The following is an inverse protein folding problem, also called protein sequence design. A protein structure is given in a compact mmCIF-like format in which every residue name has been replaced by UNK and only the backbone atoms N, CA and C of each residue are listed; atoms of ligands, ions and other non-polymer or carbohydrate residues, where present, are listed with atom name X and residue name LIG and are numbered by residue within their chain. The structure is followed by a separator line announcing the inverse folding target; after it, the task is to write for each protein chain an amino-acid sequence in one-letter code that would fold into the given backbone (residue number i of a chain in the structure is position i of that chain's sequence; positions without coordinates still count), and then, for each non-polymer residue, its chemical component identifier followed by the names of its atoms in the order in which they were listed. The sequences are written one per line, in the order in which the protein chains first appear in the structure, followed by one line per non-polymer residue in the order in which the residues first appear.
data_IF_988497131194
#
_entry.id   IF_988497131194
#
_cell.length_a   1.000
_cell.length_b   1.000
_cell.length_c   1.000
_cell.angle_alpha   90.00
_cell.angle_beta   90.00
_cell.angle_gamma   90.00
#
_symmetry.space_group_name_H-M   'P 1'
#
loop_
_entity.id
_entity.type
_entity.pdbx_description
1 polymer ?
#
# COMPACT_ATOMS: atom_id res chain seq x y z
N UNK A 1 -27.20 58.62 -27.09
CA UNK A 1 -25.46 57.91 -26.85
C UNK A 1 -26.16 56.39 -26.55
N UNK A 2 -25.97 55.53 -27.26
CA UNK A 2 -26.38 54.23 -26.94
C UNK A 2 -25.05 53.34 -26.59
N UNK A 3 -25.22 52.78 -25.28
CA UNK A 3 -23.99 51.97 -25.12
C UNK A 3 -24.07 50.96 -25.80
N UNK A 4 -22.50 50.20 -26.29
CA UNK A 4 -22.53 49.63 -26.78
C UNK A 4 -23.05 47.75 -26.49
N UNK A 5 -23.76 46.56 -27.07
CA UNK A 5 -23.97 45.74 -26.17
C UNK A 5 -22.66 45.06 -26.18
N UNK A 6 -22.46 43.89 -25.21
CA UNK A 6 -21.25 43.36 -24.49
C UNK A 6 -20.84 42.08 -25.68
N UNK A 7 -19.83 41.83 -26.53
CA UNK A 7 -19.39 41.24 -27.24
C UNK A 7 -19.93 39.31 -26.60
N UNK A 8 -20.44 38.72 -27.53
CA UNK A 8 -19.96 37.18 -27.13
C UNK A 8 -19.04 36.81 -26.89
N UNK A 9 -18.39 36.84 -25.08
CA UNK A 9 -17.15 35.74 -24.80
C UNK A 9 -16.69 34.80 -25.88
N UNK A 10 -15.92 34.91 -26.36
CA UNK A 10 -15.70 33.87 -27.02
C UNK A 10 -15.01 32.79 -26.14
N UNK A 11 -15.96 31.50 -25.85
CA UNK A 11 -15.55 30.13 -25.14
C UNK A 11 -14.52 29.81 -25.30
N UNK A 12 -13.21 30.06 -24.30
CA UNK A 12 -11.73 29.64 -24.83
C UNK A 12 -12.07 28.30 -25.12
N UNK A 13 -11.33 27.65 -25.31
CA UNK A 13 -10.77 26.14 -25.89
C UNK A 13 -10.99 25.52 -24.37
N UNK A 14 -10.41 26.09 -23.44
CA UNK A 14 -9.79 25.92 -21.97
C UNK A 14 -11.22 25.82 -21.22
N UNK A 15 -12.23 26.80 -21.16
CA UNK A 15 -13.27 26.52 -20.92
C UNK A 15 -14.72 25.50 -21.54
N UNK A 16 -13.53 25.05 -22.98
CA UNK A 16 -14.83 23.55 -23.27
C UNK A 16 -13.70 22.45 -22.27
N UNK A 17 -12.64 22.35 -22.27
CA UNK A 17 -12.29 21.40 -22.05
C UNK A 17 -12.22 21.22 -20.18
N UNK A 18 -12.23 22.51 -19.83
CA UNK A 18 -12.51 22.42 -18.08
C UNK A 18 -13.87 22.08 -17.89
N UNK A 19 -15.02 22.59 -18.89
CA UNK A 19 -16.63 22.00 -19.06
C UNK A 19 -16.50 19.84 -19.19
N UNK A 20 -15.63 19.65 -20.32
CA UNK A 20 -15.79 18.38 -20.14
C UNK A 20 -14.85 17.31 -19.07
N UNK A 21 -14.04 17.88 -18.46
CA UNK A 21 -13.01 17.13 -17.56
C UNK A 21 -13.90 16.67 -16.34
N UNK A 22 -14.14 16.57 -16.36
CA UNK A 22 -15.11 15.79 -14.78
C UNK A 22 -16.09 14.79 -15.42
N UNK A 23 -16.39 14.58 -17.16
CA UNK A 23 -17.18 13.69 -17.20
C UNK A 23 -16.06 12.15 -18.02
N UNK A 24 -15.20 12.73 -18.43
CA UNK A 24 -14.44 11.99 -19.35
C UNK A 24 -12.87 11.26 -17.97
N UNK A 25 -12.55 12.46 -16.76
CA UNK A 25 -11.73 12.44 -15.68
C UNK A 25 -11.79 11.10 -15.48
N UNK A 26 -12.90 10.12 -15.34
CA UNK A 26 -13.45 8.69 -14.29
C UNK A 26 -12.57 7.66 -15.63
N UNK A 27 -12.71 8.02 -16.33
CA UNK A 27 -12.48 7.21 -17.45
C UNK A 27 -10.98 7.23 -17.63
N UNK A 28 -10.32 8.82 -17.68
CA UNK A 28 -9.04 9.39 -18.10
C UNK A 28 -7.82 8.60 -17.31
N UNK A 29 -8.41 8.87 -15.92
CA UNK A 29 -7.19 9.22 -14.70
C UNK A 29 -6.79 6.99 -14.82
N UNK A 30 -7.90 6.16 -14.35
CA UNK A 30 -7.68 4.68 -14.94
C UNK A 30 -6.86 4.38 -16.29
N UNK A 31 -6.77 5.13 -17.21
CA UNK A 31 -6.22 4.53 -18.20
C UNK A 31 -4.40 5.53 -18.28
N UNK A 32 -4.33 6.54 -18.03
CA UNK A 32 -3.40 7.39 -17.36
C UNK A 32 -2.68 6.31 -16.38
N UNK A 33 -3.42 5.83 -15.27
CA UNK A 33 -2.23 5.48 -14.58
C UNK A 33 -2.28 3.61 -14.95
N UNK A 34 -3.36 3.28 -15.36
CA UNK A 34 -2.33 1.90 -16.21
C UNK A 34 -1.19 2.38 -17.03
N UNK A 35 -1.37 3.27 -17.82
CA UNK A 35 -0.28 3.66 -18.82
C UNK A 35 1.12 3.52 -18.12
N UNK A 36 0.78 4.28 -17.22
CA UNK A 36 2.41 4.29 -16.17
C UNK A 36 2.71 3.02 -15.70
N UNK A 37 1.70 2.24 -15.14
CA UNK A 37 1.99 1.04 -14.29
C UNK A 37 2.51 -0.12 -15.82
N UNK A 38 2.14 0.34 -17.03
CA UNK A 38 2.17 -0.73 -17.48
C UNK A 38 4.01 -0.46 -18.17
N UNK A 39 3.82 1.10 -18.41
CA UNK A 39 5.70 1.43 -19.12
C UNK A 39 6.51 0.98 -17.90
N UNK A 40 6.05 1.38 -16.59
CA UNK A 40 7.10 0.66 -15.36
C UNK A 40 6.97 -0.58 -15.41
N UNK A 41 5.81 -1.58 -15.59
CA UNK A 41 6.62 -2.70 -15.49
C UNK A 41 7.19 -3.30 -16.80
N UNK A 42 6.74 -2.82 -18.33
CA UNK A 42 7.97 -3.32 -19.42
C UNK A 42 8.99 -3.04 -19.50
N UNK A 43 9.46 -1.73 -18.91
CA UNK A 43 10.42 -1.13 -18.44
C UNK A 43 11.58 -2.14 -17.58
N UNK A 44 11.16 -2.92 -16.66
CA UNK A 44 10.98 -3.90 -15.63
C UNK A 44 11.97 -4.98 -16.31
N UNK A 45 10.48 -5.46 -16.96
CA UNK A 45 10.79 -7.07 -17.30
C UNK A 45 11.61 -7.43 -18.65
N UNK A 46 11.69 -6.24 -19.45
CA UNK A 46 12.37 -5.78 -20.66
C UNK A 46 13.73 -5.96 -20.30
N UNK A 47 14.24 -5.26 -18.94
CA UNK A 47 15.59 -5.12 -18.43
C UNK A 47 16.12 -6.74 -18.12
N UNK A 48 15.24 -7.34 -17.35
CA UNK A 48 15.08 -8.59 -16.52
C UNK A 48 15.23 -10.10 -18.39
N UNK A 49 14.59 -9.30 -18.96
CA UNK A 49 14.61 -10.66 -20.66
C UNK A 49 15.92 -10.23 -21.11
N UNK A 50 16.71 -9.20 -20.92
CA UNK A 50 17.84 -8.35 -21.81
C UNK A 50 19.10 -9.59 -20.97
N UNK A 51 18.73 -9.37 -19.17
CA UNK A 51 19.49 -10.19 -18.32
C UNK A 51 19.72 -11.58 -18.88
N UNK A 52 18.45 -12.83 -19.12
CA UNK A 52 18.35 -13.58 -18.91
C UNK A 52 18.27 -14.44 -20.07
N UNK A 53 18.97 -13.80 -21.29
CA UNK A 53 18.75 -14.11 -22.73
C UNK A 53 17.32 -13.98 -23.48
N UNK A 54 16.24 -13.68 -23.35
CA UNK A 54 14.52 -13.91 -23.60
C UNK A 54 13.77 -14.40 -22.00
N UNK A 55 14.71 -15.65 -21.22
CA UNK A 55 13.79 -16.30 -20.73
C UNK A 55 13.53 -15.46 -19.21
N UNK A 56 11.99 -16.06 -18.71
CA UNK A 56 11.39 -15.45 -17.69
C UNK A 56 12.08 -15.81 -16.17
N UNK A 57 12.58 -15.00 -15.59
CA UNK A 57 12.97 -15.47 -14.26
C UNK A 57 12.47 -14.50 -13.18
N UNK A 58 12.69 -14.48 -11.64
CA UNK A 58 12.43 -13.83 -11.02
C UNK A 58 13.99 -13.38 -10.32
N UNK A 59 14.08 -11.80 -10.13
CA UNK A 59 15.25 -11.60 -9.66
C UNK A 59 15.86 -12.03 -7.75
N UNK A 60 15.22 -12.60 -7.75
CA UNK A 60 14.95 -12.74 -6.20
C UNK A 60 14.76 -14.56 -5.90
N UNK A 61 15.27 -15.18 -5.17
CA UNK A 61 15.38 -16.93 -4.72
C UNK A 61 14.25 -16.82 -4.19
N UNK A 62 13.51 -16.18 -3.16
CA UNK A 62 12.40 -16.15 -2.33
C UNK A 62 11.22 -15.78 -2.85
N UNK A 63 11.07 -15.45 -4.31
CA UNK A 63 9.82 -15.90 -5.20
C UNK A 63 9.59 -17.38 -5.62
N UNK A 64 10.71 -17.73 -5.89
CA UNK A 64 10.52 -19.48 -6.10
C UNK A 64 10.28 -20.63 -4.88
N UNK A 65 10.49 -19.92 -3.83
CA UNK A 65 9.75 -19.90 -2.28
C UNK A 65 8.32 -20.33 -2.51
N UNK A 66 7.77 -18.43 -2.88
CA UNK A 66 6.19 -18.71 -3.42
C UNK A 66 5.63 -19.39 -4.15
N UNK A 67 6.77 -20.04 -5.66
CA UNK A 67 5.80 -20.73 -6.63
C UNK A 67 6.15 -21.96 -5.89
N UNK A 68 6.75 -22.42 -4.98
CA UNK A 68 6.70 -24.18 -4.58
C UNK A 68 5.68 -24.05 -3.36
N UNK A 69 5.49 -22.87 -2.73
CA UNK A 69 3.98 -23.01 -2.07
C UNK A 69 2.70 -22.80 -2.51
N UNK A 70 2.63 -22.43 -3.83
CA UNK A 70 1.27 -22.39 -5.08
C UNK A 70 1.42 -23.45 -5.96
N UNK A 71 2.18 -24.37 -5.78
CA UNK A 71 2.55 -25.47 -6.76
C UNK A 71 1.67 -26.79 -5.76
N UNK A 72 2.21 -26.28 -4.37
CA UNK A 72 2.08 -27.44 -3.41
C UNK A 72 0.20 -26.78 -3.55
N UNK A 73 0.09 -25.78 -3.08
CA UNK A 73 -1.67 -25.26 -2.74
C UNK A 73 -2.31 -25.77 -3.73
N UNK A 74 -1.84 -25.64 -4.95
CA UNK A 74 -2.81 -26.17 -6.38
C UNK A 74 -2.89 -27.02 -6.56
N UNK A 75 -1.62 -28.40 -5.76
CA UNK A 75 -2.35 -29.72 -5.82
C UNK A 75 -2.93 -30.28 -4.65
N UNK A 76 -3.51 -29.01 -3.50
CA UNK A 76 -4.32 -29.83 -2.26
C UNK A 76 -3.24 -30.10 -1.30
N UNK A 77 -1.68 -29.57 -1.31
CA UNK A 77 -1.29 -29.59 -0.05
C UNK A 77 -0.58 -28.33 0.37
N UNK A 78 -2.26 -27.28 0.92
CA UNK A 78 -1.99 -25.95 1.24
C UNK A 78 -0.88 -26.06 2.24
N UNK A 79 -0.07 -24.96 2.50
CA UNK A 79 0.68 -24.78 3.53
C UNK A 79 2.30 -25.42 3.69
N UNK A 80 2.24 -26.38 2.82
CA UNK A 80 3.22 -27.31 2.69
C UNK A 80 4.39 -26.53 1.77
N UNK A 81 5.49 -26.46 2.06
CA UNK A 81 6.95 -26.34 0.97
C UNK A 81 7.01 -26.89 -0.21
N UNK A 82 6.96 -28.42 0.98
CA UNK A 82 7.25 -29.58 -0.28
C UNK A 82 6.00 -30.63 -0.26
N UNK A 83 5.46 -31.14 -1.19
CA UNK A 83 4.28 -31.97 -1.28
C UNK A 83 4.39 -33.06 -0.18
N UNK A 84 3.76 -33.16 0.72
CA UNK A 84 4.08 -34.58 1.54
C UNK A 84 4.97 -34.22 3.18
N UNK A 85 5.81 -33.39 3.04
CA UNK A 85 6.29 -32.78 4.08
C UNK A 85 5.88 -32.47 5.95
N UNK A 86 4.35 -31.85 5.02
CA UNK A 86 3.41 -31.39 6.02
C UNK A 86 3.68 -29.71 6.03
N UNK A 87 2.97 -29.48 7.36
CA UNK A 87 2.71 -28.21 7.68
C UNK A 87 3.96 -27.28 7.60
N UNK A 88 4.34 -26.18 7.06
CA UNK A 88 5.60 -25.04 7.15
C UNK A 88 4.96 -23.71 7.26
N UNK A 89 5.49 -23.55 8.30
CA UNK A 89 5.71 -22.04 8.52
C UNK A 89 6.64 -20.60 7.82
N UNK A 90 7.05 -21.15 6.82
CA UNK A 90 8.37 -20.75 6.16
C UNK A 90 8.17 -19.63 5.64
N UNK A 91 6.56 -19.94 5.01
CA UNK A 91 6.22 -18.67 3.99
C UNK A 91 5.90 -17.39 5.15
N UNK A 92 6.41 -16.45 4.65
CA UNK A 92 5.56 -14.50 4.86
C UNK A 92 4.72 -14.52 4.80
N UNK A 93 3.86 -14.81 3.49
CA UNK A 93 2.46 -14.25 3.50
C UNK A 93 1.71 -15.58 3.06
N UNK A 94 0.91 -15.54 3.91
CA UNK A 94 -0.36 -16.69 3.91
C UNK A 94 -1.17 -17.16 2.86
N UNK A 95 -1.51 -15.13 2.07
CA UNK A 95 -2.65 -15.28 1.32
C UNK A 95 -1.87 -15.69 -0.27
N UNK A 96 -0.73 -14.97 -0.38
CA UNK A 96 -0.02 -14.78 -1.98
C UNK A 96 0.37 -16.50 -2.56
N UNK A 97 0.23 -17.35 -2.04
CA UNK A 97 0.32 -18.30 -2.54
C UNK A 97 -0.55 -19.40 -3.17
N UNK A 98 -1.88 -18.61 -2.22
CA UNK A 98 -3.04 -18.94 -3.00
C UNK A 98 -3.28 -18.18 -4.46
N UNK A 99 -3.04 -16.72 -4.39
CA UNK A 99 -3.20 -16.04 -5.80
C UNK A 99 -2.59 -16.70 -6.62
N UNK A 100 -1.12 -17.14 -6.39
CA UNK A 100 -0.48 -17.74 -7.23
C UNK A 100 -0.95 -19.21 -7.78
N UNK A 101 -1.17 -20.07 -6.89
CA UNK A 101 -1.69 -21.09 -7.47
C UNK A 101 -3.14 -21.17 -8.42
N UNK A 102 -4.10 -20.07 -8.07
CA UNK A 102 -4.65 -19.82 -9.50
C UNK A 102 -4.33 -19.61 -10.73
N UNK A 103 -2.73 -18.60 -10.83
CA UNK A 103 -2.77 -19.16 -11.96
C UNK A 103 -1.76 -20.43 -12.43
N UNK A 104 -1.07 -21.29 -11.58
CA UNK A 104 -1.09 -22.58 -11.53
C UNK A 104 -2.22 -23.49 -12.79
N UNK A 105 -3.35 -23.07 -11.53
CA UNK A 105 -4.77 -24.03 -12.62
C UNK A 105 -4.93 -23.72 -13.55
N UNK A 106 -5.15 -22.37 -13.98
CA UNK A 106 -5.02 -21.73 -15.28
C UNK A 106 -3.82 -21.88 -16.49
N UNK A 107 -2.52 -22.54 -16.08
CA UNK A 107 -2.35 -23.24 -16.70
C UNK A 107 -0.47 -22.59 -17.03
N UNK A 108 -0.22 -21.51 -15.92
CA UNK A 108 0.78 -20.63 -15.78
C UNK A 108 1.89 -22.12 -14.77
N UNK A 109 2.65 -22.58 -15.64
CA UNK A 109 3.80 -23.64 -14.65
C UNK A 109 5.12 -23.26 -14.68
N UNK A 110 5.72 -23.64 -13.33
CA UNK A 110 7.13 -22.95 -13.68
C UNK A 110 7.42 -21.73 -13.28
N UNK A 111 8.78 -21.42 -14.20
CA UNK A 111 8.96 -20.37 -15.11
C UNK A 111 7.35 -19.07 -15.12
N UNK A 112 6.96 -19.80 -15.79
CA UNK A 112 5.35 -18.96 -16.46
C UNK A 112 4.91 -18.33 -15.13
N UNK A 113 4.74 -18.97 -14.30
CA UNK A 113 4.07 -18.48 -12.87
C UNK A 113 4.84 -17.06 -12.40
N UNK A 114 6.17 -16.57 -13.15
CA UNK A 114 6.75 -15.25 -13.23
C UNK A 114 5.63 -13.98 -13.92
N UNK A 115 5.03 -14.77 -14.97
CA UNK A 115 4.27 -14.37 -15.71
C UNK A 115 2.81 -13.64 -15.33
N UNK A 116 2.28 -15.03 -14.57
CA UNK A 116 1.12 -14.70 -13.79
C UNK A 116 1.56 -13.90 -12.28
N UNK A 117 2.06 -13.65 -11.48
CA UNK A 117 2.72 -12.84 -10.63
C UNK A 117 3.42 -11.58 -11.17
N UNK A 118 3.29 -11.20 -12.41
CA UNK A 118 3.51 -9.92 -13.26
C UNK A 118 2.04 -9.40 -13.32
N UNK A 119 0.75 -10.09 -13.87
CA UNK A 119 -0.49 -9.22 -14.20
C UNK A 119 -0.77 -8.92 -12.52
N UNK A 120 -0.46 -10.41 -11.73
CA UNK A 120 -1.28 -9.78 -10.20
C UNK A 120 -0.06 -8.34 -9.71
N UNK A 121 1.05 -7.98 -9.87
CA UNK A 121 1.74 -6.94 -9.74
C UNK A 121 1.07 -5.98 -10.25
N UNK A 122 0.96 -5.73 -11.63
CA UNK A 122 0.54 -4.90 -12.69
C UNK A 122 -1.13 -4.07 -12.00
N UNK A 123 -2.04 -5.64 -11.83
CA UNK A 123 -3.27 -4.96 -11.33
C UNK A 123 -3.56 -4.66 -9.87
N UNK A 124 -2.52 -5.61 -9.00
CA UNK A 124 -2.35 -4.60 -7.64
C UNK A 124 -1.48 -3.21 -8.00
N UNK A 125 -1.07 -2.51 -8.57
CA UNK A 125 -0.57 -1.51 -8.66
C UNK A 125 -1.42 -0.70 -8.99
N UNK A 126 -2.41 -1.16 -10.44
CA UNK A 126 -3.38 -0.05 -10.73
C UNK A 126 -4.60 -0.16 -9.81
N UNK A 127 -5.02 -1.21 -8.87
CA UNK A 127 -5.90 -1.04 -7.95
C UNK A 127 -5.35 -0.47 -6.54
N UNK A 128 -3.42 -0.13 -6.65
CA UNK A 128 -3.62 0.90 -5.66
C UNK A 128 -3.82 2.36 -6.27
N UNK A 129 -3.35 2.76 -7.44
CA UNK A 129 -3.33 4.33 -7.56
C UNK A 129 -4.66 4.19 -8.01
N UNK A 130 -6.12 3.82 -8.20
CA UNK A 130 -7.45 4.23 -8.37
C UNK A 130 -7.70 4.50 -6.73
N UNK A 131 -7.60 3.38 -5.83
CA UNK A 131 -8.08 3.68 -4.39
C UNK A 131 -7.27 4.70 -3.74
N UNK A 132 -5.55 5.02 -3.83
CA UNK A 132 -5.08 6.02 -3.36
C UNK A 132 -5.38 8.10 -4.19
N UNK A 133 -5.73 7.50 -5.32
CA UNK A 133 -6.45 8.94 -6.18
C UNK A 133 -7.50 9.56 -4.86
N UNK A 134 -8.27 8.67 -4.18
CA UNK A 134 -9.14 8.99 -3.02
C UNK A 134 -8.46 9.93 -2.00
N UNK A 135 -7.01 10.10 -1.45
CA UNK A 135 -6.38 10.63 -0.89
C UNK A 135 -6.16 12.33 -1.25
N UNK A 136 -6.11 12.27 -2.76
CA UNK A 136 -5.54 13.84 -3.25
C UNK A 136 -7.16 14.51 -3.16
N UNK A 137 -8.27 13.77 -3.47
CA UNK A 137 -9.86 14.52 -3.62
C UNK A 137 -9.76 15.76 -3.07
N UNK A 138 -9.28 15.91 -1.91
CA UNK A 138 -9.22 17.37 -1.14
C UNK A 138 -8.35 18.87 -1.62
N UNK A 139 -8.03 18.29 -2.93
CA UNK A 139 -7.11 19.13 -3.37
C UNK A 139 -7.84 19.01 -5.00
N UNK A 140 -8.63 18.81 -5.37
CA UNK A 140 -9.38 18.27 -6.71
C UNK A 140 -9.08 17.29 -8.00
N UNK A 141 -9.53 17.12 -8.69
CA UNK A 141 -9.66 15.90 -9.44
C UNK A 141 -8.16 15.64 -10.32
N UNK A 142 -7.71 16.97 -10.47
CA UNK A 142 -6.53 16.85 -11.32
C UNK A 142 -5.41 16.42 -10.15
N UNK A 143 -5.35 16.82 -8.83
CA UNK A 143 -4.11 16.22 -8.02
C UNK A 143 -3.56 14.51 -7.69
N UNK A 144 -4.70 13.73 -8.23
CA UNK A 144 -4.57 12.05 -8.48
C UNK A 144 -3.46 11.98 -9.67
N UNK A 145 -3.49 12.75 -10.48
CA UNK A 145 -2.71 12.43 -11.89
C UNK A 145 -0.90 12.69 -11.38
N UNK A 146 -1.17 13.26 -10.44
CA UNK A 146 0.74 13.31 -9.52
C UNK A 146 1.23 12.10 -8.57
N UNK A 147 -0.31 11.29 -8.79
CA UNK A 147 0.31 10.03 -8.34
C UNK A 147 1.08 8.70 -8.75
N UNK A 148 0.66 8.57 -9.97
CA UNK A 148 2.03 7.33 -10.39
C UNK A 148 3.26 8.41 -10.94
N UNK A 149 3.37 8.75 -11.49
CA UNK A 149 4.96 9.35 -11.75
C UNK A 149 5.46 9.50 -10.59
N UNK A 150 4.97 9.93 -9.36
CA UNK A 150 5.75 10.43 -8.06
C UNK A 150 5.99 8.94 -7.63
N UNK A 151 4.72 7.87 -7.82
CA UNK A 151 5.38 6.92 -6.77
C UNK A 151 5.97 5.69 -7.52
N UNK A 152 5.70 6.03 -8.82
CA UNK A 152 6.85 5.20 -9.72
C UNK A 152 8.52 5.33 -10.75
N UNK A 153 8.60 6.44 -9.57
CA UNK A 153 10.01 7.55 -9.63
C UNK A 153 10.98 6.59 -9.30
N UNK A 154 10.58 6.12 -7.98
CA UNK A 154 11.70 5.13 -7.26
C UNK A 154 11.97 4.23 -7.77
N UNK A 155 13.25 3.44 -8.21
CA UNK A 155 13.62 2.56 -9.06
C UNK A 155 13.87 1.15 -7.91
N UNK A 156 13.74 1.25 -6.31
CA UNK A 156 13.93 0.23 -5.43
C UNK A 156 12.41 -0.31 -5.15
N UNK A 157 11.67 0.91 -5.31
CA UNK A 157 10.02 0.34 -4.82
C UNK A 157 9.61 -0.50 -6.83
N UNK A 158 10.27 0.42 -7.46
CA UNK A 158 10.02 -0.53 -8.97
C UNK A 158 10.60 -1.89 -8.84
N UNK A 159 11.27 -2.18 -8.13
CA UNK A 159 11.94 -3.45 -8.22
C UNK A 159 11.00 -4.75 -7.36
N UNK A 160 10.67 -3.46 -6.36
CA UNK A 160 9.52 -4.83 -5.15
C UNK A 160 8.37 -4.99 -5.90
N UNK A 161 7.97 -4.06 -6.12
CA UNK A 161 6.68 -4.36 -6.87
C UNK A 161 6.50 -5.53 -8.29
N UNK A 162 7.49 -5.28 -8.99
CA UNK A 162 7.27 -6.09 -10.47
C UNK A 162 8.43 -7.54 -10.17
N UNK A 163 9.16 -7.59 -9.02
CA UNK A 163 10.03 -8.52 -8.23
C UNK A 163 9.33 -10.35 -8.16
N UNK A 164 7.53 -9.83 -8.31
CA UNK A 164 6.99 -11.17 -7.86
C UNK A 164 6.57 -11.94 -6.83
N UNK A 165 7.22 -10.86 -5.50
CA UNK A 165 7.03 -10.78 -4.28
C UNK A 165 5.54 -10.42 -3.72
N UNK A 166 5.30 -10.51 -2.79
CA UNK A 166 3.57 -10.41 -2.31
C UNK A 166 3.67 -8.53 -2.08
N UNK A 167 4.86 -7.70 -2.54
CA UNK A 167 4.68 -6.41 -2.38
C UNK A 167 3.20 -5.78 -3.18
N UNK A 168 3.17 -5.58 -4.30
CA UNK A 168 2.63 -5.35 -5.32
C UNK A 168 0.91 -5.72 -4.64
N UNK A 169 0.34 -6.69 -4.52
CA UNK A 169 -0.43 -7.10 -4.05
C UNK A 169 -1.09 -6.71 -2.76
N UNK A 170 0.29 -6.15 -1.69
CA UNK A 170 0.27 -5.88 -0.47
C UNK A 170 -0.09 -4.30 -0.60
N UNK A 171 0.11 -3.46 -1.86
CA UNK A 171 -0.27 -2.35 -2.02
C UNK A 171 -1.91 -1.88 -2.34
N UNK A 172 -2.46 -3.08 -3.33
CA UNK A 172 -3.55 -3.21 -3.98
C UNK A 172 -4.44 -3.62 -2.72
N UNK A 173 -4.51 -4.47 -2.05
CA UNK A 173 -5.05 -4.85 -0.65
C UNK A 173 -4.88 -3.77 0.21
N UNK A 174 -4.16 -2.81 0.51
CA UNK A 174 -3.83 -1.44 1.40
C UNK A 174 -4.63 -0.27 0.46
N UNK A 175 -4.71 -0.39 -0.57
CA UNK A 175 -5.72 0.50 -1.45
C UNK A 175 -7.35 0.11 -1.04
N UNK A 176 -7.50 -1.31 -0.94
CA UNK A 176 -8.72 -1.44 -0.63
C UNK A 176 -9.43 -1.66 0.59
N UNK A 177 -8.14 -1.51 1.72
CA UNK A 177 -8.32 -1.31 3.44
C UNK A 177 -8.56 0.66 3.14
N UNK A 178 -8.04 0.99 2.22
CA UNK A 178 -8.15 2.81 2.40
C UNK A 178 -9.51 2.89 2.42
N UNK A 179 -9.75 2.48 1.03
CA UNK A 179 -11.52 2.58 0.29
C UNK A 179 -12.30 2.10 1.60
N UNK A 180 -12.45 0.76 2.07
CA UNK A 180 -13.52 0.50 2.62
C UNK A 180 -13.13 1.82 4.25
N UNK A 181 -12.41 1.87 4.79
CA UNK A 181 -11.97 3.04 6.00
C UNK A 181 -12.43 4.19 5.74
N UNK A 182 -12.66 5.05 3.85
CA UNK A 182 -12.93 6.19 3.63
C UNK A 182 -14.64 6.08 3.98
N UNK A 183 -14.86 4.53 3.66
CA UNK A 183 -16.45 4.60 3.21
C UNK A 183 -17.00 4.68 4.17
N UNK A 184 -16.53 4.76 5.70
CA UNK A 184 -17.14 4.40 6.89
C UNK A 184 -17.42 6.06 7.10
N UNK A 185 -16.86 6.89 6.51
CA UNK A 185 -16.57 8.64 6.75
C UNK A 185 -17.62 9.23 6.05
N UNK A 186 -18.49 8.40 5.27
CA UNK A 186 -18.90 9.13 3.99
C UNK A 186 -20.52 8.84 4.72
N UNK A 187 -20.35 7.16 5.47
CA UNK A 187 -21.80 6.92 5.57
C UNK A 187 -22.82 8.06 6.72
N UNK A 188 -23.86 7.57 6.06
CA UNK A 188 -25.17 8.72 6.67
C UNK A 188 -25.21 8.50 8.38
N UNK A 189 -25.77 9.32 9.38
CA UNK A 189 -25.83 8.81 10.28
C UNK A 189 -26.56 7.40 11.12
N UNK A 190 -26.86 6.87 10.61
CA UNK A 190 -27.01 5.11 10.90
C UNK A 190 -25.92 4.82 11.43
N UNK A 191 -26.10 4.13 12.48
CA UNK A 191 -25.27 3.40 13.49
C UNK A 191 -24.95 2.35 12.83
N UNK A 192 -26.12 1.69 12.28
CA UNK A 192 -26.07 0.21 11.88
C UNK A 192 -25.25 -0.16 11.35
N UNK A 193 -25.35 0.75 9.63
CA UNK A 193 -24.23 1.10 9.20
C UNK A 193 -23.24 1.23 9.06
N UNK A 194 -22.67 2.19 9.70
CA UNK A 194 -21.55 2.75 9.94
C UNK A 194 -20.90 1.46 10.74
N UNK A 195 -21.26 0.73 11.65
CA UNK A 195 -20.38 -1.01 12.41
C UNK A 195 -20.26 -1.98 11.30
N UNK A 196 -21.08 -1.75 10.19
CA UNK A 196 -21.28 -2.79 8.83
C UNK A 196 -19.67 -2.35 8.17
N UNK A 197 -19.74 -1.07 8.10
CA UNK A 197 -18.54 -0.21 6.77
C UNK A 197 -17.07 -0.46 8.23
N UNK A 198 -17.54 -0.49 9.09
CA UNK A 198 -15.79 -0.91 10.52
C UNK A 198 -15.68 -2.34 10.14
N UNK A 199 -16.59 -3.21 10.09
CA UNK A 199 -16.13 -4.34 9.40
C UNK A 199 -15.84 -4.95 8.34
N UNK A 200 -16.37 -4.09 7.66
CA UNK A 200 -15.80 -4.44 5.80
C UNK A 200 -14.37 -4.12 5.96
N UNK A 201 -14.36 -2.69 7.09
CA UNK A 201 -12.90 -2.16 6.69
C UNK A 201 -11.75 -3.21 7.72
N UNK A 202 -12.70 -4.12 8.34
CA UNK A 202 -11.57 -4.77 9.62
C UNK A 202 -11.61 -5.78 8.67
N UNK A 203 -12.17 -6.17 7.39
CA UNK A 203 -12.01 -7.51 7.15
C UNK A 203 -11.28 -7.28 5.86
N UNK A 204 -10.89 -6.20 5.10
CA UNK A 204 -9.81 -5.79 4.53
C UNK A 204 -8.56 -5.24 4.88
N UNK A 205 -8.28 -5.15 6.47
CA UNK A 205 -7.01 -5.09 7.76
C UNK A 205 -6.85 -6.65 7.70
N UNK A 206 -8.10 -7.82 7.69
CA UNK A 206 -7.70 -8.95 7.62
C UNK A 206 -6.66 -9.64 6.39
N UNK A 207 -7.29 -9.29 5.37
CA UNK A 207 -6.88 -9.24 4.04
C UNK A 207 -5.16 -8.78 3.85
N UNK A 208 -5.22 -7.47 4.31
CA UNK A 208 -3.73 -6.72 5.11
C UNK A 208 -3.16 -7.23 5.98
N UNK A 209 -3.49 -8.07 6.71
CA UNK A 209 -2.78 -8.80 7.33
C UNK A 209 -2.39 -9.96 7.07
N UNK A 210 -3.35 -10.79 6.45
CA UNK A 210 -2.69 -12.32 6.22
C UNK A 210 -1.86 -11.97 4.52
N UNK A 211 -1.61 -10.77 3.75
CA UNK A 211 -1.10 -10.66 3.17
C UNK A 211 0.93 -10.30 3.32
N UNK A 212 0.47 -9.75 4.38
CA UNK A 212 2.06 -9.39 5.19
C UNK A 212 1.29 -9.28 6.85
N UNK A 213 2.17 -9.84 7.64
CA UNK A 213 1.59 -9.62 9.02
C UNK A 213 2.12 -7.99 9.81
N UNK A 214 3.08 -7.60 9.46
CA UNK A 214 3.70 -6.00 9.24
C UNK A 214 2.45 -5.22 9.12
N UNK A 215 1.34 -5.13 8.46
CA UNK A 215 0.07 -4.38 8.11
C UNK A 215 -0.47 -4.05 9.56
N UNK A 216 -0.16 -5.36 10.60
CA UNK A 216 -1.10 -4.57 11.98
C UNK A 216 -0.51 -3.01 12.11
N UNK A 217 0.39 -2.25 11.88
CA UNK A 217 0.55 -1.23 12.26
C UNK A 217 -0.50 -0.24 11.27
N UNK A 218 -1.04 -0.39 9.96
CA UNK A 218 -1.58 0.24 9.28
C UNK A 218 -3.42 -0.04 9.47
N UNK A 219 -3.41 -1.40 10.18
CA UNK A 219 -4.73 -1.29 10.86
C UNK A 219 -4.96 -1.31 12.15
N UNK A 220 -3.90 -0.82 12.83
CA UNK A 220 -4.04 0.12 13.47
C UNK A 220 -4.32 1.41 13.51
N UNK A 221 -3.58 2.21 12.27
CA UNK A 221 -3.86 3.58 12.33
C UNK A 221 -5.05 3.55 11.16
N UNK A 222 -5.87 3.03 10.88
CA UNK A 222 -6.81 2.76 9.95
C UNK A 222 -7.98 2.75 11.34
N UNK A 223 -7.54 2.24 11.86
CA UNK A 223 -9.00 2.08 13.39
C UNK A 223 -8.78 3.17 13.85
N UNK A 224 -7.31 3.46 14.48
CA UNK A 224 -7.58 4.79 15.23
C UNK A 224 -7.81 6.09 14.17
N UNK A 225 -8.14 6.05 12.78
CA UNK A 225 -8.18 7.41 11.85
C UNK A 225 -9.74 7.26 11.98
N UNK A 226 -10.18 5.96 11.78
CA UNK A 226 -11.86 5.92 11.46
C UNK A 226 -12.47 6.52 12.90
N UNK A 227 -12.22 5.64 14.08
CA UNK A 227 -12.42 6.25 15.32
C UNK A 227 -12.43 7.13 15.82
N UNK A 228 -11.18 8.06 15.49
CA UNK A 228 -10.93 9.62 15.79
C UNK A 228 -12.33 10.48 15.24
N UNK A 229 -12.89 9.69 14.03
CA UNK A 229 -13.88 10.15 12.77
C UNK A 229 -15.08 10.11 13.70
N UNK A 230 -15.25 8.96 14.23
CA UNK A 230 -16.75 8.40 14.55
C UNK A 230 -17.15 8.72 15.99
N UNK A 231 -15.98 9.30 16.65
CA UNK A 231 -16.12 9.52 18.22
C UNK A 231 -16.51 11.29 17.52
N UNK A 232 -15.96 12.03 17.09
CA UNK A 232 -16.58 13.88 17.04
C UNK A 232 -18.12 13.53 16.28
N UNK A 233 -18.70 12.45 15.63
CA UNK A 233 -20.14 12.57 15.44
C UNK A 233 -21.30 11.08 16.39
N UNK A 234 -20.38 10.18 16.82
CA UNK A 234 -21.52 9.44 17.44
C UNK A 234 -20.62 9.32 18.90
N UNK A 235 -19.94 9.86 19.51
CA UNK A 235 -19.43 9.91 21.10
C UNK A 235 -18.14 9.09 20.86
N UNK A 236 -17.55 8.52 22.22
CA UNK A 236 -16.53 8.33 22.86
C UNK A 236 -16.79 6.45 22.80
N UNK A 237 -17.99 5.84 22.54
CA UNK A 237 -18.50 4.40 22.79
C UNK A 237 -18.47 3.97 21.50
N UNK A 238 -19.17 4.38 20.51
CA UNK A 238 -18.94 3.94 19.19
C UNK A 238 -17.63 3.92 18.52
N UNK A 239 -16.72 4.82 19.16
CA UNK A 239 -15.53 5.00 18.30
C UNK A 239 -14.44 3.94 18.89
N UNK A 240 -14.90 3.17 20.41
CA UNK A 240 -13.73 2.26 20.52
C UNK A 240 -14.45 0.91 19.91
N UNK A 241 -16.41 1.26 19.87
CA UNK A 241 -16.40 -0.13 19.01
C UNK A 241 -16.00 0.07 17.60
N UNK A 242 -16.07 0.59 16.81
CA UNK A 242 -15.07 1.17 15.70
C UNK A 242 -13.69 0.54 15.84
N UNK A 243 -13.22 1.19 16.67
CA UNK A 243 -11.60 0.89 16.88
C UNK A 243 -11.54 -1.29 16.67
N UNK A 244 -12.61 -1.74 17.74
CA UNK A 244 -12.51 -3.30 17.87
C UNK A 244 -13.12 -3.66 16.71
N UNK A 245 -14.34 -3.39 16.10
CA UNK A 245 -14.96 -3.83 14.55
C UNK A 245 -13.36 -4.08 13.47
N UNK A 246 -12.87 -2.77 13.64
CA UNK A 246 -11.51 -2.50 12.97
C UNK A 246 -10.61 -3.67 13.00
N UNK A 247 -10.24 -3.89 14.59
CA UNK A 247 -9.00 -4.49 14.63
C UNK A 247 -9.58 -5.56 14.82
N UNK A 248 -10.51 -6.32 15.36
CA UNK A 248 -10.72 -7.69 15.58
C UNK A 248 -10.97 -8.67 14.58
N UNK A 249 -11.08 -8.32 12.78
CA UNK A 249 -10.51 -9.41 12.02
C UNK A 249 -9.00 -10.00 12.15
N UNK A 250 -8.20 -8.93 11.63
CA UNK A 250 -6.74 -8.59 11.84
C UNK A 250 -6.10 -9.49 13.17
N UNK A 251 -6.76 -9.46 14.43
CA UNK A 251 -6.61 -10.07 15.52
C UNK A 251 -6.74 -11.66 15.37
N UNK A 252 -7.85 -11.78 14.70
CA UNK A 252 -8.89 -13.54 14.77
C UNK A 252 -7.64 -13.95 13.72
N UNK A 253 -7.26 -13.30 12.71
CA UNK A 253 -6.23 -13.69 11.52
C UNK A 253 -4.87 -14.29 12.00
N UNK A 254 -4.36 -13.35 13.09
CA UNK A 254 -3.14 -13.28 13.77
C UNK A 254 -2.97 -14.63 14.89
N UNK A 255 -4.77 -14.35 15.63
CA UNK A 255 -4.55 -16.37 17.02
C UNK A 255 -4.93 -17.12 16.18
N UNK A 256 -5.41 -17.60 14.94
CA UNK A 256 -5.60 -18.50 14.18
C UNK A 256 -3.89 -19.02 13.64
N UNK A 257 -3.17 -17.75 13.25
CA UNK A 257 -2.61 -18.24 12.54
C UNK A 257 -1.41 -18.45 13.08
N UNK A 258 -1.13 -18.02 14.69
CA UNK A 258 -0.31 -18.12 15.78
C UNK A 258 -0.84 -19.79 16.57
N UNK A 259 -1.79 -20.27 16.55
CA UNK A 259 -2.26 -21.11 17.01
C UNK A 259 -2.53 -22.61 15.66
N UNK A 260 -2.48 -22.23 14.47
CA UNK A 260 -1.67 -23.45 13.50
C UNK A 260 -0.81 -23.58 13.91
N UNK A 261 0.60 -22.44 13.97
CA UNK A 261 1.92 -22.72 14.04
C UNK A 261 2.34 -23.29 15.40
N UNK A 262 1.60 -23.07 16.32
CA UNK A 262 1.72 -24.04 17.86
C UNK A 262 1.34 -25.47 17.37
N UNK A 263 -0.01 -25.71 17.02
CA UNK A 263 -0.47 -26.99 16.52
C UNK A 263 0.54 -27.96 15.89
N UNK A 264 1.30 -27.21 14.54
CA UNK A 264 1.34 -28.20 13.54
C UNK A 264 3.06 -28.06 13.65
N UNK A 265 3.77 -27.34 14.37
CA UNK A 265 5.34 -27.43 14.34
C UNK A 265 5.78 -26.78 15.57
N UNK A 266 5.05 -26.77 16.86
CA UNK A 266 5.39 -26.68 18.08
C UNK A 266 5.38 -24.95 18.77
N UNK A 267 5.93 -24.23 17.75
CA UNK A 267 6.10 -23.03 17.96
C UNK A 267 4.93 -21.97 17.69
N UNK A 268 4.95 -20.75 18.73
CA UNK A 268 3.77 -19.64 18.13
C UNK A 268 4.23 -18.39 17.31
N UNK A 269 5.64 -18.86 16.88
CA UNK A 269 6.07 -17.64 15.64
C UNK A 269 6.16 -18.81 14.39
N UNK A 270 6.25 -17.58 13.21
CA UNK A 270 6.69 -18.49 12.15
C UNK A 270 8.04 -18.26 11.79
N UNK A 271 8.51 -19.43 11.53
CA UNK A 271 10.15 -19.87 11.43
C UNK A 271 10.97 -18.83 10.99
N UNK A 272 10.20 -18.22 9.58
CA UNK A 272 10.73 -16.36 9.40
C UNK A 272 10.70 -15.62 10.69
N UNK A 273 9.79 -15.57 11.32
CA UNK A 273 9.98 -14.56 12.51
C UNK A 273 11.10 -15.35 13.19
N UNK A 274 11.40 -16.32 13.68
CA UNK A 274 12.17 -16.58 14.61
C UNK A 274 13.40 -16.80 14.17
N UNK A 275 13.78 -16.50 12.90
CA UNK A 275 15.19 -16.38 12.04
C UNK A 275 15.26 -15.05 12.30
N UNK A 276 14.70 -14.07 11.45
CA UNK A 276 14.91 -12.94 11.34
C UNK A 276 15.03 -11.68 12.17
N UNK A 277 13.96 -11.71 13.26
CA UNK A 277 13.87 -10.88 14.15
C UNK A 277 14.67 -11.14 15.17
N UNK A 278 15.41 -9.87 15.46
CA UNK A 278 16.57 -9.92 16.37
C UNK A 278 16.05 -10.11 17.87
N UNK A 279 14.77 -9.97 18.46
CA UNK A 279 14.19 -9.77 19.48
C UNK A 279 14.47 -11.79 19.94
N UNK A 280 14.55 -12.76 18.53
CA UNK A 280 14.20 -13.93 18.92
C UNK A 280 15.87 -14.74 18.52
N UNK A 281 16.82 -13.67 18.65
CA UNK A 281 18.23 -14.05 18.49
C UNK A 281 18.90 -15.09 19.83
N UNK A 282 18.90 -15.71 19.88
CA UNK A 282 19.36 -17.00 21.48
C UNK A 282 20.51 -16.56 21.86
N UNK A 283 21.57 -15.86 20.69
CA UNK A 283 22.90 -15.57 21.15
C UNK A 283 23.33 -13.85 21.77
N UNK A 284 22.33 -13.21 21.66
CA UNK A 284 22.01 -11.94 21.93
C UNK A 284 21.81 -11.26 22.88
N UNK A 285 22.42 -10.56 23.61
CA UNK A 285 21.68 -9.87 25.01
C UNK A 285 20.79 -8.82 24.45
N UNK A 286 19.55 -8.88 25.59
CA UNK A 286 18.89 -7.62 25.29
C UNK A 286 19.12 -6.11 24.85
N UNK A 287 20.75 -5.63 25.50
CA UNK A 287 21.40 -4.35 24.78
C UNK A 287 21.81 -4.69 23.13
N UNK A 288 22.60 -5.70 22.83
CA UNK A 288 22.39 -6.05 21.37
C UNK A 288 21.56 -5.73 20.83
N UNK A 289 20.39 -6.65 20.83
CA UNK A 289 19.11 -6.57 20.28
C UNK A 289 18.62 -5.34 20.34
N UNK A 290 18.59 -4.25 20.79
CA UNK A 290 18.22 -2.56 21.15
C UNK A 290 19.10 -1.86 20.67
N UNK A 291 20.95 -2.46 20.21
CA UNK A 291 21.48 -1.70 19.83
C UNK A 291 21.36 -1.60 17.94
N UNK A 292 21.12 -3.17 17.78
CA UNK A 292 20.78 -3.80 16.54
C UNK A 292 19.25 -3.07 15.66
N UNK A 293 18.37 -2.82 16.48
CA UNK A 293 17.09 -2.30 16.55
C UNK A 293 17.58 -0.84 16.24
N UNK A 294 18.09 -0.57 16.86
CA UNK A 294 18.46 1.47 16.80
C UNK A 294 18.92 1.63 15.37
N UNK A 295 20.27 0.59 15.37
CA UNK A 295 21.07 0.27 13.97
C UNK A 295 20.58 0.36 12.55
N UNK A 296 19.36 -0.48 12.66
CA UNK A 296 18.28 -0.98 11.67
C UNK A 296 17.81 0.36 11.19
N UNK A 297 17.16 1.11 12.49
CA UNK A 297 16.36 2.16 12.02
C UNK A 297 16.62 3.13 11.33
N UNK A 298 18.00 3.55 12.02
CA UNK A 298 18.95 4.57 11.49
C UNK A 298 19.33 4.46 9.90
N UNK A 299 19.75 3.12 9.53
CA UNK A 299 19.88 2.45 8.60
C UNK A 299 18.97 2.85 7.22
N UNK A 300 17.85 2.46 7.54
CA UNK A 300 16.90 2.32 6.98
C UNK A 300 16.74 3.79 6.15
N UNK A 301 16.34 4.55 7.30
CA UNK A 301 15.36 6.12 6.91
C UNK A 301 17.65 6.64 6.46
N UNK A 302 18.71 6.76 6.54
CA UNK A 302 19.74 7.61 6.09
C UNK A 302 19.88 6.24 4.23
N UNK A 303 19.22 5.29 4.36
CA UNK A 303 19.47 4.33 2.87
C UNK A 303 18.41 5.21 2.35
N UNK A 304 17.67 5.43 2.66
CA UNK A 304 16.43 5.87 1.88
C UNK A 304 16.38 7.18 1.35
N UNK A 305 16.95 8.41 2.46
CA UNK A 305 17.52 9.90 1.86
C UNK A 305 18.57 9.77 1.04
N UNK A 306 19.86 8.80 1.36
CA UNK A 306 21.47 9.04 1.00
C UNK A 306 21.77 8.02 -0.19
N UNK A 307 20.26 7.38 -0.48
CA UNK A 307 20.61 6.39 -1.99
C UNK A 307 19.87 6.04 -2.77
N UNK A 308 18.86 5.53 -2.05
CA UNK A 308 17.58 5.52 -3.20
C UNK A 308 16.56 6.53 -3.71
N UNK A 309 16.13 7.68 -2.93
CA UNK A 309 15.59 9.15 -3.34
C UNK A 309 16.99 9.92 -4.16
N UNK A 310 17.86 9.67 -3.66
CA UNK A 310 19.19 10.33 -4.55
C UNK A 310 20.56 10.20 -3.48
N UNK A 311 21.58 10.16 -4.29
CA UNK A 311 22.68 9.80 -4.06
C UNK A 311 23.76 11.17 -3.39
N UNK A 312 23.16 12.38 -4.11
CA UNK A 312 23.65 13.18 -3.66
C UNK A 312 22.96 14.18 -2.45
N UNK A 313 23.22 14.30 -1.45
CA UNK A 313 23.46 15.28 -0.53
C UNK A 313 22.92 16.58 -1.12
N UNK A 314 22.03 17.64 -0.06
CA UNK A 314 20.85 16.89 0.39
C UNK A 314 19.33 15.80 -0.05
N UNK A 315 19.74 16.36 -1.20
CA UNK A 315 18.68 16.40 -2.22
C UNK A 315 17.44 15.35 -1.97
N UNK A 316 17.74 13.80 -1.29
CA UNK A 316 16.77 12.87 -0.77
C UNK A 316 16.10 13.16 0.28
N UNK A 317 16.38 13.78 1.01
CA UNK A 317 15.30 14.86 1.55
C UNK A 317 14.59 15.73 1.47
N UNK A 318 14.74 15.91 0.32
CA UNK A 318 13.36 16.51 -0.37
C UNK A 318 12.01 15.82 -0.51
N UNK A 319 11.91 14.61 -0.68
CA UNK A 319 11.32 13.36 -0.43
C UNK A 319 9.79 13.82 0.82
N UNK A 320 10.40 13.01 1.96
CA UNK A 320 9.90 13.52 3.46
C UNK A 320 9.88 14.95 3.47
N UNK A 321 10.38 15.95 3.20
CA UNK A 321 10.21 17.65 3.36
C UNK A 321 8.89 17.98 2.60
N UNK A 322 8.74 17.52 1.35
CA UNK A 322 8.08 17.65 0.28
C UNK A 322 6.64 16.78 1.28
N UNK A 323 6.73 15.81 1.79
CA UNK A 323 5.77 15.06 1.90
C UNK A 323 4.93 15.60 3.47
N UNK A 324 5.60 16.52 4.27
CA UNK A 324 5.71 17.22 5.34
C UNK A 324 4.69 18.62 5.11
N UNK A 325 4.40 18.95 3.69
CA UNK A 325 3.48 19.62 3.02
C UNK A 325 1.70 19.18 3.33
N UNK A 326 1.79 17.75 2.85
CA UNK A 326 0.19 17.93 3.28
C UNK A 326 -0.24 17.89 4.26
N UNK A 327 0.37 18.21 5.56
CA UNK A 327 0.05 18.76 6.97
C UNK A 327 -0.35 19.92 7.17
N UNK A 328 0.23 20.86 5.90
CA UNK A 328 -0.01 22.62 6.73
C UNK A 328 -1.62 22.84 6.32
N UNK A 329 -2.53 22.14 5.19
CA UNK A 329 -4.02 22.12 4.75
C UNK A 329 -4.75 21.62 5.80
N UNK A 330 -5.58 22.21 6.29
CA UNK A 330 -6.57 21.15 7.33
C UNK A 330 -7.37 20.42 6.48
N UNK A 331 -7.73 20.36 5.24
CA UNK A 331 -8.50 19.57 4.27
C UNK A 331 -7.85 18.13 4.06
N UNK A 332 -6.15 18.37 4.01
CA UNK A 332 -5.11 17.00 3.51
C UNK A 332 -4.52 16.27 4.87
N UNK A 333 -4.82 17.42 6.03
CA UNK A 333 -4.34 16.86 7.58
C UNK A 333 -4.30 15.60 7.61
N UNK A 334 -5.29 14.94 7.98
CA UNK A 334 -6.44 13.89 8.09
C UNK A 334 -5.44 12.72 7.44
N UNK A 335 -5.60 12.49 6.40
CA UNK A 335 -5.39 11.86 5.30
C UNK A 335 -3.32 11.76 5.71
N UNK A 336 -3.22 13.09 5.67
CA UNK A 336 -1.12 12.82 5.75
C UNK A 336 -0.90 12.71 7.21
N UNK A 337 -2.00 12.99 8.20
CA UNK A 337 -1.43 12.25 9.63
C UNK A 337 -1.77 10.74 9.33
N UNK A 338 -2.56 10.28 9.04
CA UNK A 338 -2.70 8.95 8.71
C UNK A 338 -1.76 8.26 7.91
N UNK A 339 -1.17 8.86 6.77
CA UNK A 339 0.31 8.04 5.82
C UNK A 339 1.35 8.22 6.59
N UNK A 340 1.56 9.42 7.39
CA UNK A 340 2.62 9.56 7.91
C UNK A 340 2.66 8.38 9.29
N UNK A 341 1.63 7.86 9.93
CA UNK A 341 1.53 7.26 10.91
C UNK A 341 1.96 5.66 10.79
N UNK A 342 1.36 5.46 9.12
CA UNK A 342 1.29 3.69 8.73
C UNK A 342 2.87 4.01 8.44
N UNK A 343 3.91 4.91 7.27
CA UNK A 343 4.93 5.23 6.95
C UNK A 343 6.11 5.26 8.68
N UNK A 344 5.81 5.85 9.88
CA UNK A 344 6.77 5.94 10.77
C UNK A 344 6.45 4.47 11.47
N UNK A 345 5.65 3.71 11.30
CA UNK A 345 4.99 2.67 12.15
C UNK A 345 5.30 1.08 11.37
N UNK A 346 5.31 1.42 10.14
CA UNK A 346 6.02 0.19 9.39
C UNK A 346 7.48 -0.13 9.08
N UNK A 347 8.24 1.60 9.47
CA UNK A 347 9.36 1.92 9.55
C UNK A 347 10.07 1.02 10.84
N UNK A 348 9.39 1.68 11.90
CA UNK A 348 9.36 1.13 13.49
C UNK A 348 9.16 -0.26 13.22
N UNK A 349 8.82 -1.08 12.99
CA UNK A 349 7.90 -2.62 12.80
C UNK A 349 9.12 -3.31 12.51
N UNK A 350 9.28 -2.79 10.68
CA UNK A 350 10.78 -3.88 10.04
C UNK A 350 12.00 -3.62 10.46
N UNK A 351 12.36 -2.79 10.73
CA UNK A 351 13.19 -2.25 12.02
C UNK A 351 13.66 -3.40 12.73
N UNK A 352 12.99 -4.21 13.08
CA UNK A 352 12.99 -5.04 13.88
C UNK A 352 13.68 -6.51 13.22
N UNK A 353 13.65 -6.59 12.02
CA UNK A 353 13.69 -7.69 11.10
C UNK A 353 15.03 -7.37 10.56
N UNK A 354 16.14 -8.17 11.08
CA UNK A 354 17.62 -8.40 11.05
C UNK A 354 17.85 -8.06 9.00
N UNK A 355 17.31 -8.82 8.63
CA UNK A 355 17.13 -8.36 7.01
C UNK A 355 16.69 -7.77 6.14
N UNK A 356 16.59 -6.43 6.68
CA UNK A 356 15.58 -5.37 6.30
C UNK A 356 16.89 -4.52 5.50
N UNK A 357 17.68 -4.96 5.40
CA UNK A 357 18.92 -4.27 4.63
C UNK A 357 19.63 -4.88 3.29
N UNK A 358 18.93 -6.30 3.19
CA UNK A 358 19.43 -6.85 2.11
C UNK A 358 17.77 -6.71 1.31
N UNK A 359 18.56 -7.40 -0.04
CA UNK A 359 17.54 -7.64 -1.29
C UNK A 359 16.63 -5.72 -1.86
N UNK A 360 17.46 -4.86 -2.09
CA UNK A 360 16.78 -3.95 -2.31
C UNK A 360 15.74 -3.01 -1.16
N UNK A 361 16.46 -3.48 -0.06
CA UNK A 361 15.37 -3.04 1.35
C UNK A 361 13.84 -3.07 1.59
N UNK A 362 13.50 -4.42 0.22
CA UNK A 362 12.00 -4.46 0.20
C UNK A 362 10.87 -4.71 1.32
N UNK A 363 11.22 -4.80 2.10
CA UNK A 363 10.59 -4.51 3.43
C UNK A 363 10.28 -3.26 4.08
N UNK A 364 10.66 -2.18 3.42
CA UNK A 364 10.90 -0.68 3.68
C UNK A 364 9.87 -0.24 2.43
N UNK A 365 9.74 -1.00 1.91
CA UNK A 365 9.26 -0.32 0.37
C UNK A 365 7.47 0.04 0.19
N UNK A 366 6.79 -0.57 1.37
CA UNK A 366 5.52 0.08 1.68
C UNK A 366 5.76 1.45 2.39
N UNK A 367 5.99 1.60 2.85
CA UNK A 367 6.63 3.04 3.55
C UNK A 367 7.32 3.75 2.43
N UNK A 368 8.18 3.59 1.67
CA UNK A 368 8.78 4.65 0.40
C UNK A 368 7.10 4.69 -0.53
N UNK A 369 6.78 3.65 -0.19
CA UNK A 369 5.31 3.99 -1.67
C UNK A 369 4.00 5.19 -0.83
N UNK A 370 4.00 4.92 0.81
CA UNK A 370 2.97 5.70 1.28
C UNK A 370 3.73 7.23 1.63
N UNK A 371 5.17 7.12 1.72
CA UNK A 371 5.62 8.54 1.59
C UNK A 371 5.41 8.96 0.39
N UNK A 372 5.74 8.36 -0.75
CA UNK A 372 5.57 9.06 -2.35
C UNK A 372 3.67 9.27 -2.30
N UNK A 373 3.54 8.60 -1.72
CA UNK A 373 1.96 9.43 -2.05
C UNK A 373 1.71 10.44 -1.28
N UNK A 374 2.48 10.32 0.04
CA UNK A 374 2.35 11.79 0.45
C UNK A 374 3.28 13.00 -0.04
N UNK A 375 4.02 12.69 -0.43
CA UNK A 375 5.30 13.71 -1.32
C UNK A 375 3.74 13.84 -2.83
N UNK A 376 3.56 12.94 -3.00
CA UNK A 376 2.59 13.80 -4.35
C UNK A 376 1.40 14.94 -3.89
N UNK A 377 0.75 14.32 -2.14
CA UNK A 377 -0.40 15.18 -1.80
C UNK A 377 0.38 16.11 -1.46
N UNK A 378 1.70 16.63 -1.19
CA UNK A 378 2.44 17.67 -0.81
C UNK A 378 2.83 19.00 -1.59
N UNK A 379 3.32 18.25 -2.74
CA UNK A 379 2.88 18.90 -4.78
C UNK A 379 1.65 19.46 -4.57
N UNK A 380 0.69 18.32 -4.92
CA UNK A 380 -0.57 19.03 -4.51
C UNK A 380 -1.00 20.15 -4.17
N UNK A 381 -0.83 19.91 -2.47
CA UNK A 381 -0.92 21.02 -1.72
C UNK A 381 -0.22 22.42 -2.22
N UNK A 382 0.75 22.18 -2.94
CA UNK A 382 2.09 23.29 -3.08
C UNK A 382 1.34 24.34 -4.15
N UNK A 383 1.21 23.94 -5.20
CA UNK A 383 0.60 23.94 -6.84
C UNK A 383 -1.26 24.55 -6.59
N UNK A 384 -2.01 23.88 -5.50
CA UNK A 384 -3.28 24.68 -5.31
C UNK A 384 -3.39 25.61 -4.31
N UNK A 385 -2.31 26.17 -3.93
CA UNK A 385 -1.71 27.52 -3.04
C UNK A 385 -2.33 26.75 -1.60
N UNK A 386 -2.26 27.55 -0.34
CA UNK A 386 -1.97 27.34 0.97
C UNK A 386 -3.74 27.61 1.53
N UNK A 387 -4.44 28.46 0.59
CA UNK A 387 -5.68 28.99 1.51
C UNK A 387 -6.55 27.79 1.25
N UNK A 388 -7.30 28.06 2.17
CA UNK A 388 -8.84 27.27 1.84
C UNK A 388 -9.59 28.14 2.05
N UNK A 389 -9.94 28.08 0.33
CA UNK A 389 -10.82 28.52 -0.78
C UNK A 389 -12.00 28.19 -0.25
N UNK A 390 -13.33 28.66 0.17
CA UNK A 390 -14.68 28.03 0.59
C UNK A 390 -14.84 26.80 -0.76
N UNK A 391 -15.44 25.67 -0.25
CA UNK A 391 -15.65 24.92 -1.09
C UNK A 391 -17.05 25.58 -1.86
N UNK A 392 -17.43 25.61 -3.42
CA UNK A 392 -18.27 25.70 -3.82
C UNK A 392 -18.97 24.17 -3.34
N UNK A 393 -20.17 24.51 -3.28
CA UNK A 393 -21.30 23.34 -3.08
C UNK A 393 -21.56 22.82 -4.50
N UNK A 394 -20.65 21.83 -5.11
CA UNK A 394 -21.03 20.94 -6.07
C UNK A 394 -22.87 20.26 -5.29
N UNK A 395 -24.01 20.41 -5.72
CA UNK A 395 -24.64 20.31 -5.85
C UNK A 395 -24.06 18.59 -6.83
N UNK A 396 -24.92 17.76 -6.17
CA UNK A 396 -25.69 16.19 -6.96
C UNK A 396 -23.83 15.39 -6.56
N UNK A 397 -24.07 14.68 -5.04
CA UNK A 397 -25.52 13.42 -5.63
C UNK A 397 -25.43 12.74 -7.04
N UNK A 398 -23.87 12.18 -6.95
CA UNK A 398 -23.96 10.63 -7.75
C UNK A 398 -24.20 9.51 -6.67
N UNK A 399 -25.34 9.04 -7.26
CA UNK A 399 -25.94 7.28 -5.98
C UNK A 399 -24.77 6.49 -6.78
N UNK A 400 -24.27 5.46 -6.32
CA UNK A 400 -24.24 4.00 -6.40
C UNK A 400 -22.76 4.25 -7.55
#
# INVERSE_FOLDING_TARGET
MSAPAPSPAKNSLLDTIARVFPRIDDTLFPVYAGACVLYAAVAFYRSMHAQTGGVWSAPLDDVFIHFDYARATARGYPFEWSEGNGFSSGNTSLLYPFVLALGYWIGFRGLLLMQWAAIVACTSTLAFFLCSARVCEPLGRWAKYLLPPVVLSVGALNWSLWSGMENALHLGVWGIALVASLAVLHEPEDPRAVRRKCLLAGAAGALLFVTRPESVVSIAAFGIFVALAVNKRFGRRDALLALVLIGLPGALALGLQAGANRLFTGEWSSAGAITKLAINHPYMTPTEKWNEYVFHLKYVVLRLAHHHFSSALPWGWLVPAVALIGLVKKSTRPLALLLWAQVIGWLALVAMNGQVRWQNERYTMSAVAWLLVLAALGLGTLMSGFSDAPKPRLLGAARV
#
